data_IF_000016661441
#
_entry.id   IF_000016661441
#
_cell.length_a   1.000
_cell.length_b   1.000
_cell.length_c   1.000
_cell.angle_alpha   90.00
_cell.angle_beta   90.00
_cell.angle_gamma   90.00
#
_symmetry.space_group_name_H-M   'P 1'
#
loop_
_entity.id
_entity.type
_entity.pdbx_description
1 polymer ?
#
# COMPACT_ATOMS: atom_id res chain seq x y z
N UNK A 1 7.96 -61.89 -69.90
CA UNK A 1 8.40 -61.44 -68.93
C UNK A 1 8.88 -59.55 -69.47
N UNK A 2 7.47 -58.95 -69.60
CA UNK A 2 8.48 -57.79 -70.46
C UNK A 2 9.09 -56.73 -69.50
N UNK A 3 10.40 -56.31 -69.82
CA UNK A 3 11.58 -55.94 -69.21
C UNK A 3 11.08 -54.47 -69.68
N UNK A 4 10.46 -54.23 -70.86
CA UNK A 4 9.78 -52.77 -71.08
C UNK A 4 9.01 -51.95 -69.97
N UNK A 5 8.31 -52.26 -69.40
CA UNK A 5 7.10 -51.83 -68.09
C UNK A 5 7.99 -51.15 -67.17
N UNK A 6 9.05 -52.33 -66.52
CA UNK A 6 10.00 -51.41 -65.17
C UNK A 6 11.28 -50.67 -65.33
N UNK A 7 11.39 -50.12 -66.86
CA UNK A 7 12.24 -49.11 -67.16
C UNK A 7 11.54 -47.65 -67.25
N UNK A 8 10.04 -47.86 -67.76
CA UNK A 8 8.99 -46.68 -68.17
C UNK A 8 8.85 -46.03 -66.63
N UNK A 9 8.69 -47.18 -65.97
CA UNK A 9 8.47 -46.56 -63.93
C UNK A 9 9.20 -46.07 -63.65
N UNK A 10 10.51 -46.88 -63.82
CA UNK A 10 12.08 -46.06 -62.95
C UNK A 10 11.83 -44.58 -63.89
N UNK A 11 11.94 -44.46 -64.58
CA UNK A 11 12.20 -43.01 -65.10
C UNK A 11 11.15 -42.01 -64.57
N UNK A 12 9.69 -42.29 -64.43
CA UNK A 12 8.85 -41.47 -63.91
C UNK A 12 10.02 -41.14 -62.41
N UNK A 13 10.03 -41.73 -61.87
CA UNK A 13 10.67 -42.00 -60.11
C UNK A 13 11.72 -40.71 -60.46
N UNK A 14 12.53 -40.64 -60.88
CA UNK A 14 14.01 -39.66 -60.79
C UNK A 14 13.38 -38.56 -61.58
N UNK A 15 12.02 -38.39 -62.36
CA UNK A 15 12.12 -36.94 -62.07
C UNK A 15 11.05 -36.22 -61.84
N UNK A 16 10.13 -37.44 -60.52
CA UNK A 16 8.99 -36.09 -59.44
C UNK A 16 10.51 -36.12 -58.44
N UNK A 17 11.90 -36.53 -57.96
CA UNK A 17 12.27 -35.93 -57.09
C UNK A 17 13.30 -35.11 -57.26
N UNK A 18 13.68 -34.88 -58.68
CA UNK A 18 14.53 -33.64 -59.11
C UNK A 18 13.90 -32.12 -58.48
N UNK A 19 12.25 -32.33 -58.73
CA UNK A 19 11.54 -31.27 -58.69
C UNK A 19 11.22 -30.68 -57.33
N UNK A 20 11.53 -31.89 -56.53
CA UNK A 20 11.30 -31.56 -55.38
C UNK A 20 12.45 -31.03 -54.05
N UNK A 21 13.55 -31.03 -55.20
CA UNK A 21 14.80 -30.50 -53.86
C UNK A 21 15.06 -29.17 -54.44
N UNK A 22 14.74 -28.68 -55.98
CA UNK A 22 14.50 -27.47 -55.98
C UNK A 22 13.57 -26.27 -55.07
N UNK A 23 12.44 -26.99 -54.51
CA UNK A 23 12.05 -26.27 -53.49
C UNK A 23 12.09 -25.71 -52.14
N UNK A 24 13.20 -26.46 -51.67
CA UNK A 24 13.77 -26.08 -50.18
C UNK A 24 14.94 -25.23 -50.35
N UNK A 25 15.50 -24.73 -51.36
CA UNK A 25 16.26 -23.87 -51.51
C UNK A 25 16.26 -22.40 -51.46
N UNK A 26 14.73 -22.38 -50.69
CA UNK A 26 14.07 -20.94 -50.77
C UNK A 26 13.40 -20.45 -49.39
N UNK A 27 13.73 -21.72 -48.25
CA UNK A 27 13.30 -21.53 -47.00
C UNK A 27 15.01 -20.35 -46.64
N UNK A 28 14.94 -19.43 -47.20
CA UNK A 28 15.60 -18.23 -46.88
C UNK A 28 15.11 -18.16 -45.55
N UNK A 29 15.39 -18.16 -44.54
CA UNK A 29 15.34 -17.66 -43.06
C UNK A 29 15.64 -15.87 -43.44
N UNK A 30 13.91 -15.52 -43.89
CA UNK A 30 13.68 -13.90 -43.34
C UNK A 30 13.75 -13.87 -42.13
N UNK A 31 14.76 -13.86 -41.49
CA UNK A 31 15.26 -12.87 -40.32
C UNK A 31 15.45 -11.43 -40.67
N UNK A 32 14.33 -11.43 -40.55
CA UNK A 32 14.10 -9.71 -41.21
C UNK A 32 15.46 -9.04 -40.03
N UNK A 33 16.26 -9.19 -40.84
CA UNK A 33 17.50 -7.78 -40.17
C UNK A 33 16.82 -6.44 -40.53
N UNK A 34 15.83 -6.01 -39.05
CA UNK A 34 15.83 -4.57 -39.02
C UNK A 34 17.20 -4.08 -38.85
N UNK A 35 17.11 -3.60 -39.62
CA UNK A 35 18.64 -2.63 -40.16
C UNK A 35 18.67 -1.57 -39.44
N UNK A 36 17.90 -1.48 -37.93
CA UNK A 36 18.26 -0.47 -36.88
C UNK A 36 20.06 -0.18 -37.22
N UNK A 37 20.40 1.34 -37.28
CA UNK A 37 21.65 1.93 -37.73
C UNK A 37 21.66 1.66 -35.68
N UNK A 38 22.95 1.44 -35.39
CA UNK A 38 23.05 0.92 -33.85
C UNK A 38 22.44 2.41 -33.17
N UNK A 39 23.20 3.24 -33.71
CA UNK A 39 22.61 5.01 -33.42
C UNK A 39 21.16 4.80 -32.56
N UNK A 40 20.24 4.38 -33.80
CA UNK A 40 18.71 4.24 -33.36
C UNK A 40 18.68 3.46 -32.23
N UNK A 41 19.08 1.66 -32.67
CA UNK A 41 19.22 1.29 -31.15
C UNK A 41 19.87 1.76 -29.78
N UNK A 42 20.52 1.93 -29.61
CA UNK A 42 21.06 3.14 -28.42
C UNK A 42 19.83 3.71 -28.03
N UNK A 43 19.13 5.13 -28.79
CA UNK A 43 18.27 6.10 -28.56
C UNK A 43 17.18 5.21 -28.53
N UNK A 44 16.48 3.96 -28.35
CA UNK A 44 15.77 3.29 -28.25
C UNK A 44 15.55 2.91 -26.60
N UNK A 45 16.51 1.99 -26.33
CA UNK A 45 16.50 1.35 -25.51
C UNK A 45 17.32 2.43 -24.07
N UNK A 46 17.42 3.77 -24.25
CA UNK A 46 17.90 4.59 -23.95
C UNK A 46 16.61 5.69 -22.97
N UNK A 47 15.84 5.61 -24.38
CA UNK A 47 14.48 6.47 -24.30
C UNK A 47 13.75 5.76 -23.37
N UNK A 48 13.64 4.10 -23.47
CA UNK A 48 12.92 3.41 -23.06
C UNK A 48 13.43 3.01 -21.30
N UNK A 49 14.71 3.43 -21.05
CA UNK A 49 15.48 3.38 -19.69
C UNK A 49 14.93 4.42 -19.25
N UNK A 50 15.12 5.85 -20.02
CA UNK A 50 14.48 7.25 -19.23
C UNK A 50 12.54 7.10 -19.12
N UNK A 51 11.92 6.52 -19.76
CA UNK A 51 10.63 6.68 -19.39
C UNK A 51 10.05 5.44 -18.70
N UNK A 52 10.96 4.67 -18.03
CA UNK A 52 10.85 4.03 -16.96
C UNK A 52 11.41 4.87 -15.65
N UNK A 53 12.21 5.25 -15.61
CA UNK A 53 12.47 6.09 -14.52
C UNK A 53 11.83 7.08 -14.29
N UNK A 54 11.35 7.77 -14.91
CA UNK A 54 10.47 8.77 -15.09
C UNK A 54 9.65 8.28 -14.66
N UNK A 55 8.79 7.02 -14.86
CA UNK A 55 7.21 6.43 -14.63
C UNK A 55 7.63 5.98 -13.28
N UNK A 56 8.46 4.91 -12.84
CA UNK A 56 8.58 4.75 -11.32
C UNK A 56 8.72 6.16 -10.37
N UNK A 57 9.49 7.49 -10.78
CA UNK A 57 8.90 8.23 -9.48
C UNK A 57 8.32 8.67 -9.57
N UNK A 58 7.15 8.99 -11.18
CA UNK A 58 5.98 9.35 -11.18
C UNK A 58 5.01 8.93 -9.94
N UNK A 59 5.11 7.39 -10.55
CA UNK A 59 3.92 6.53 -10.00
C UNK A 59 4.42 6.24 -8.10
N UNK A 60 5.61 6.82 -7.98
CA UNK A 60 5.54 6.26 -6.53
C UNK A 60 5.19 7.79 -5.80
N UNK A 61 5.23 9.11 -6.46
CA UNK A 61 4.93 10.36 -5.99
C UNK A 61 3.66 10.62 -5.89
N UNK A 62 2.85 9.74 -6.88
CA UNK A 62 1.26 9.87 -6.94
C UNK A 62 0.55 9.04 -5.88
N UNK A 63 1.61 7.85 -4.96
CA UNK A 63 0.89 7.35 -3.92
C UNK A 63 1.25 8.32 -2.65
N UNK A 64 2.02 8.93 -2.52
CA UNK A 64 2.92 9.48 -1.55
C UNK A 64 2.29 10.95 -0.82
N UNK A 65 1.39 11.43 -2.03
CA UNK A 65 0.79 12.81 -1.67
C UNK A 65 -0.97 12.81 -0.97
N UNK A 66 -1.68 11.86 -0.71
CA UNK A 66 -2.86 11.73 -0.06
C UNK A 66 -2.90 12.03 1.34
N UNK A 67 -1.76 10.85 2.02
CA UNK A 67 -1.60 10.64 3.41
C UNK A 67 -1.39 12.25 4.19
N UNK A 68 -0.11 13.00 3.75
CA UNK A 68 0.27 13.80 4.19
C UNK A 68 -0.99 15.01 4.10
N UNK A 69 -1.86 15.00 2.96
CA UNK A 69 -2.73 16.32 2.78
C UNK A 69 -3.77 15.93 3.59
N UNK A 70 -4.08 14.71 3.81
CA UNK A 70 -5.55 14.94 5.05
C UNK A 70 -4.93 14.57 6.43
N UNK A 71 -3.87 13.89 6.68
CA UNK A 71 -3.42 14.14 8.35
C UNK A 71 -2.86 15.35 8.41
N UNK A 72 -2.47 15.68 7.84
CA UNK A 72 -1.63 17.40 7.79
C UNK A 72 0.36 16.84 8.01
N UNK A 73 0.20 17.82 7.28
CA UNK A 73 2.36 18.28 7.50
C UNK A 73 2.64 18.29 8.84
N UNK A 74 2.07 18.85 9.21
CA UNK A 74 3.04 19.06 10.82
C UNK A 74 2.36 17.88 11.65
N UNK A 75 1.35 17.39 11.49
CA UNK A 75 0.70 16.19 12.41
C UNK A 75 1.45 14.47 11.97
N UNK A 76 1.47 14.69 10.65
CA UNK A 76 2.39 13.50 9.68
C UNK A 76 3.89 13.43 10.90
N UNK A 77 4.72 14.81 10.50
CA UNK A 77 6.01 14.91 11.18
C UNK A 77 5.62 14.63 12.41
N UNK A 78 4.94 14.91 13.47
CA UNK A 78 4.69 14.59 15.00
C UNK A 78 4.75 12.81 15.12
N UNK A 79 3.60 12.65 14.55
CA UNK A 79 3.77 11.13 14.32
C UNK A 79 4.54 10.11 14.09
N UNK A 80 5.08 10.58 13.27
CA UNK A 80 7.04 10.49 12.89
C UNK A 80 8.18 10.27 13.85
N UNK A 81 7.98 11.40 14.60
CA UNK A 81 9.21 11.51 15.47
C UNK A 81 8.51 12.45 16.90
N UNK A 82 7.57 12.37 17.34
CA UNK A 82 6.93 12.50 18.15
C UNK A 82 8.16 11.83 19.66
N UNK A 83 8.69 12.52 20.63
CA UNK A 83 9.75 11.30 21.39
C UNK A 83 8.50 10.65 22.33
N UNK A 84 7.24 11.29 22.79
CA UNK A 84 6.35 10.59 23.84
C UNK A 84 5.11 10.38 22.91
N UNK A 85 4.80 8.67 23.15
CA UNK A 85 3.53 8.39 22.67
C UNK A 85 2.99 7.52 24.10
N UNK A 86 1.38 8.53 24.18
CA UNK A 86 0.31 7.60 25.16
C UNK A 86 -0.30 6.74 24.26
N UNK A 87 -1.05 5.55 24.85
CA UNK A 87 -2.05 4.91 24.23
C UNK A 87 -3.18 5.52 25.34
N UNK A 88 -4.51 5.71 24.95
CA UNK A 88 -5.17 5.49 25.25
C UNK A 88 -6.65 4.64 25.51
N UNK A 89 -6.94 3.95 26.17
CA UNK A 89 -8.30 3.39 26.15
C UNK A 89 -9.84 4.91 26.65
N UNK A 90 -10.45 4.58 25.61
CA UNK A 90 -11.35 5.81 25.42
C UNK A 90 -13.10 5.46 25.92
N UNK A 91 -14.19 5.85 26.37
CA UNK A 91 -15.55 5.24 26.12
C UNK A 91 -16.17 6.28 25.94
N UNK A 92 -17.40 6.56 25.75
CA UNK A 92 -18.28 7.22 25.64
C UNK A 92 -19.11 7.79 26.93
N UNK A 93 -18.23 8.94 27.27
CA UNK A 93 -18.53 9.23 28.55
C UNK A 93 -20.80 9.84 28.58
N UNK A 94 -21.39 9.07 29.40
CA UNK A 94 -22.54 9.58 29.85
C UNK A 94 -22.90 10.84 30.30
N UNK A 95 -23.66 12.01 30.17
CA UNK A 95 -23.45 13.68 31.06
C UNK A 95 -23.17 13.36 32.51
N UNK A 96 -23.41 12.31 33.37
CA UNK A 96 -23.45 12.18 34.88
C UNK A 96 -21.84 12.06 35.16
N UNK A 97 -21.28 11.83 34.60
CA UNK A 97 -19.56 11.21 34.68
C UNK A 97 -18.47 11.94 34.28
N UNK A 98 -18.89 13.08 33.65
CA UNK A 98 -18.49 14.72 33.64
C UNK A 98 -17.60 15.40 34.68
N UNK A 99 -18.07 14.60 36.07
CA UNK A 99 -18.01 15.84 37.60
C UNK A 99 -16.26 15.65 38.28
N UNK A 100 -15.82 14.65 38.15
CA UNK A 100 -14.35 13.95 38.39
C UNK A 100 -13.33 14.04 37.43
N UNK A 101 -13.33 13.46 35.99
CA UNK A 101 -12.03 13.42 35.44
C UNK A 101 -11.69 14.53 34.10
N UNK A 102 -10.95 14.60 33.63
CA UNK A 102 -10.39 15.33 32.39
C UNK A 102 -11.37 15.16 31.13
N UNK A 103 -12.34 15.29 30.92
CA UNK A 103 -13.24 14.75 29.67
C UNK A 103 -12.74 15.28 28.56
N UNK A 104 -12.67 14.04 27.96
CA UNK A 104 -12.02 14.66 26.33
C UNK A 104 -12.94 14.86 25.07
N UNK A 105 -13.07 15.99 24.53
CA UNK A 105 -14.15 16.34 23.63
C UNK A 105 -13.83 15.68 22.15
N UNK A 106 -14.36 14.89 21.54
CA UNK A 106 -13.97 13.92 20.22
C UNK A 106 -15.29 14.56 19.60
N UNK A 107 -15.26 15.07 18.62
CA UNK A 107 -16.74 15.47 17.39
C UNK A 107 -18.07 16.06 18.44
N UNK A 108 -17.61 17.14 19.73
CA UNK A 108 -18.47 17.18 20.51
C UNK A 108 -19.34 16.33 20.87
N UNK A 109 -18.66 15.33 21.48
CA UNK A 109 -19.04 14.05 22.37
C UNK A 109 -18.41 14.13 23.48
N UNK A 110 -18.63 13.70 24.41
CA UNK A 110 -17.31 13.76 25.99
C UNK A 110 -17.30 12.21 25.79
N UNK A 111 -15.87 11.74 26.34
CA UNK A 111 -15.07 10.75 26.63
C UNK A 111 -14.78 10.63 27.69
N UNK A 112 -14.48 9.81 28.61
CA UNK A 112 -13.44 9.77 29.63
C UNK A 112 -12.02 8.33 29.13
N UNK A 113 -11.41 8.89 29.38
CA UNK A 113 -10.21 8.14 29.87
C UNK A 113 -10.02 7.20 30.67
N UNK A 114 -10.40 5.86 30.17
CA UNK A 114 -10.44 4.55 31.44
C UNK A 114 -8.81 4.30 31.51
N UNK A 115 -7.77 4.50 30.74
CA UNK A 115 -6.69 3.92 30.54
C UNK A 115 -6.08 4.69 30.06
N UNK A 116 -4.58 5.69 30.40
CA UNK A 116 -3.45 6.33 30.12
C UNK A 116 -1.91 5.11 30.25
N UNK A 117 -1.46 5.41 29.13
CA UNK A 117 0.12 3.85 29.30
C UNK A 117 0.82 4.76 28.36
N UNK A 118 2.04 5.33 29.06
CA UNK A 118 3.20 5.44 27.73
C UNK A 118 3.75 3.79 27.26
N UNK A 119 3.69 4.31 25.91
CA UNK A 119 3.86 3.77 25.35
C UNK A 119 5.95 3.55 23.65
N UNK A 120 5.96 4.57 23.88
CA UNK A 120 7.30 5.46 23.57
C UNK A 120 8.08 4.38 23.33
N UNK A 121 8.47 3.50 24.23
CA UNK A 121 9.75 2.60 24.70
C UNK A 121 9.46 1.16 23.77
N UNK A 122 7.58 1.14 23.67
CA UNK A 122 7.29 -0.24 23.34
C UNK A 122 7.75 -1.02 22.04
N UNK A 123 8.44 -2.38 21.96
CA UNK A 123 8.36 -2.64 20.93
C UNK A 123 7.19 -2.73 19.93
N UNK A 124 8.03 -2.68 18.61
CA UNK A 124 6.54 -2.00 17.41
C UNK A 124 6.45 -0.55 17.22
N UNK A 125 6.84 -0.24 18.06
CA UNK A 125 6.09 1.71 17.87
C UNK A 125 6.90 1.71 16.70
N UNK A 126 7.97 1.38 16.25
CA UNK A 126 8.38 2.13 14.75
C UNK A 126 7.78 1.50 13.76
N UNK A 127 6.99 0.56 13.63
CA UNK A 127 6.50 -0.49 12.61
C UNK A 127 4.89 0.19 12.54
N UNK A 128 4.71 0.73 13.77
CA UNK A 128 3.61 1.23 14.04
C UNK A 128 3.19 2.80 13.41
N UNK A 129 4.44 3.47 13.46
CA UNK A 129 4.29 4.85 13.11
C UNK A 129 4.51 5.01 11.57
N UNK A 130 5.34 3.54 10.76
CA UNK A 130 5.34 3.82 9.92
C UNK A 130 4.20 3.08 8.75
N UNK A 131 3.42 2.33 9.25
CA UNK A 131 2.05 2.15 9.43
C UNK A 131 1.23 3.04 8.89
N UNK A 132 1.05 3.95 9.88
CA UNK A 132 0.35 5.11 10.38
C UNK A 132 0.53 6.23 9.17
N UNK A 133 1.89 6.00 8.78
CA UNK A 133 2.40 7.06 8.00
C UNK A 133 2.27 6.33 5.87
N UNK A 134 1.81 5.62 6.17
CA UNK A 134 1.74 4.52 4.62
C UNK A 134 0.31 4.80 4.28
N UNK A 135 0.16 5.04 3.23
CA UNK A 135 -1.24 5.55 2.23
C UNK A 135 -1.55 4.49 1.40
N UNK A 136 -0.97 3.11 2.04
CA UNK A 136 -1.81 1.68 2.29
C UNK A 136 -2.46 1.13 3.23
N UNK A 137 -2.23 2.02 4.27
CA UNK A 137 -3.21 1.84 5.10
C UNK A 137 -4.59 2.68 5.26
N UNK A 138 -4.79 3.09 4.64
CA UNK A 138 -6.14 4.28 4.68
C UNK A 138 -7.07 3.92 2.86
N UNK A 139 -7.84 3.68 3.34
CA UNK A 139 -8.70 3.78 2.28
C UNK A 139 -9.67 5.03 1.87
N UNK A 140 -9.63 5.70 0.71
CA UNK A 140 -9.79 7.13 0.55
C UNK A 140 -11.08 7.26 -0.04
N UNK A 141 -11.99 6.31 0.56
CA UNK A 141 -13.64 6.48 0.71
C UNK A 141 -14.11 7.52 1.72
N UNK A 142 -15.06 7.71 1.48
CA UNK A 142 -15.72 8.34 2.51
C UNK A 142 -16.03 7.68 4.26
N UNK A 143 -15.66 8.20 5.04
CA UNK A 143 -15.80 6.98 6.49
C UNK A 143 -17.53 7.27 6.25
N UNK A 144 -17.95 6.01 6.67
CA UNK A 144 -19.36 6.14 6.10
C UNK A 144 -20.28 6.00 7.19
N UNK A 145 -19.93 6.22 8.36
CA UNK A 145 -19.84 5.70 9.74
C UNK A 145 -20.57 6.70 10.69
N UNK A 146 -22.05 7.18 10.97
CA UNK A 146 -22.45 8.44 11.84
C UNK A 146 -22.44 8.78 13.25
N UNK A 147 -22.26 7.29 13.73
CA UNK A 147 -21.87 7.71 15.41
C UNK A 147 -20.56 6.57 15.30
N UNK A 148 -19.60 6.52 15.13
CA UNK A 148 -18.23 5.83 15.50
C UNK A 148 -18.14 5.88 17.46
N UNK A 149 -17.56 4.71 17.64
CA UNK A 149 -17.22 4.14 19.10
C UNK A 149 -16.05 4.31 19.26
N UNK A 150 -15.55 5.27 19.38
CA UNK A 150 -14.13 5.47 19.76
C UNK A 150 -13.59 4.46 21.13
N UNK A 151 -13.01 3.55 20.72
CA UNK A 151 -12.23 2.78 21.90
C UNK A 151 -10.56 3.22 22.45
N UNK A 152 -10.22 3.57 21.29
CA UNK A 152 -8.90 3.62 21.12
C UNK A 152 -7.94 5.03 20.51
N UNK A 153 -7.42 5.68 21.66
CA UNK A 153 -6.39 6.58 21.56
C UNK A 153 -4.84 6.65 21.21
N UNK A 154 -4.20 7.05 20.44
CA UNK A 154 -2.62 7.21 20.35
C UNK A 154 -2.72 8.68 20.21
N UNK A 155 -1.82 9.27 21.35
CA UNK A 155 -1.54 10.97 21.40
C UNK A 155 0.17 10.64 21.43
N UNK A 156 1.10 11.14 20.50
CA UNK A 156 1.95 11.63 19.82
C UNK A 156 2.38 13.48 20.86
N UNK A 157 3.20 13.27 21.48
CA UNK A 157 3.77 14.99 21.86
C UNK A 157 5.18 14.90 21.67
N UNK A 158 4.88 16.42 21.67
CA UNK A 158 6.84 17.23 21.55
C UNK A 158 6.71 18.30 21.31
N UNK A 159 7.28 18.44 23.10
CA UNK A 159 6.71 19.60 23.69
C UNK A 159 5.60 20.73 23.69
N UNK A 160 5.11 21.44 22.83
CA UNK A 160 4.29 21.71 23.14
C UNK A 160 3.18 21.82 21.84
N UNK A 161 3.97 20.70 21.26
CA UNK A 161 3.00 19.87 20.15
C UNK A 161 2.61 18.48 20.66
N UNK A 162 1.12 18.71 20.06
CA UNK A 162 0.40 16.81 20.52
C UNK A 162 -0.41 16.96 19.66
N UNK A 163 -0.59 15.24 19.20
CA UNK A 163 -1.76 15.08 17.93
C UNK A 163 -2.66 13.76 18.35
N UNK A 164 -4.12 13.72 18.66
CA UNK A 164 -4.59 12.51 19.13
C UNK A 164 -4.96 12.14 18.20
N UNK A 165 -4.80 10.95 17.96
CA UNK A 165 -5.50 9.93 17.19
C UNK A 165 -6.28 9.00 17.57
N UNK A 166 -7.54 8.95 17.35
CA UNK A 166 -8.58 8.13 18.15
C UNK A 166 -9.42 6.98 16.76
N UNK A 167 -9.64 6.01 17.43
CA UNK A 167 -9.87 4.66 16.44
C UNK A 167 -11.28 4.11 17.15
N UNK A 168 -11.77 3.64 15.72
CA UNK A 168 -12.90 2.65 15.92
C UNK A 168 -12.43 1.47 14.96
N UNK A 169 -11.98 0.48 15.13
CA UNK A 169 -11.62 -0.54 15.13
C UNK A 169 -12.53 -1.36 14.09
N UNK A 170 -13.54 -1.03 14.62
CA UNK A 170 -14.77 -2.28 14.03
C UNK A 170 -15.50 -1.24 12.58
N UNK A 171 -15.29 -0.19 13.20
CA UNK A 171 -15.90 1.17 11.56
C UNK A 171 -14.77 0.97 10.92
N UNK A 172 -13.67 0.52 11.08
CA UNK A 172 -12.26 0.53 10.82
C UNK A 172 -12.06 2.58 10.14
N UNK A 173 -12.34 3.24 11.44
CA UNK A 173 -12.60 4.84 10.97
C UNK A 173 -11.48 5.08 11.82
N UNK A 174 -10.26 6.05 11.56
CA UNK A 174 -9.64 7.21 12.81
C UNK A 174 -9.96 8.16 12.32
N UNK A 175 -10.09 9.34 13.49
CA UNK A 175 -10.21 10.56 13.59
C UNK A 175 -8.97 11.03 14.00
N UNK A 176 -8.77 12.29 13.34
CA UNK A 176 -7.97 13.24 14.04
C UNK A 176 -8.35 14.54 14.51
N UNK A 177 -8.17 14.63 16.14
CA UNK A 177 -9.18 15.01 16.77
C UNK A 177 -8.62 16.87 16.57
N UNK A 178 -7.26 17.35 16.22
CA UNK A 178 -6.85 18.89 15.83
C UNK A 178 -7.25 18.99 14.96
N UNK A 179 -7.11 18.30 13.93
CA UNK A 179 -7.75 18.76 12.59
C UNK A 179 -9.30 18.05 11.97
N UNK A 180 -9.98 18.05 12.73
CA UNK A 180 -11.17 17.79 13.03
C UNK A 180 -11.93 16.48 11.50
N UNK A 181 -10.75 15.71 11.46
CA UNK A 181 -10.52 15.01 10.21
C UNK A 181 -10.95 13.46 10.32
N UNK A 182 -11.98 12.51 9.41
CA UNK A 182 -11.88 11.40 9.72
C UNK A 182 -11.33 10.73 8.43
N UNK A 183 -10.71 9.59 8.41
CA UNK A 183 -10.64 8.73 7.50
C UNK A 183 -10.63 7.27 7.87
N UNK A 184 -10.31 6.68 7.05
CA UNK A 184 -11.09 5.48 6.94
C UNK A 184 -9.54 3.90 6.80
N UNK A 185 -9.32 3.04 7.61
CA UNK A 185 -8.21 2.28 8.17
C UNK A 185 -8.78 1.41 6.89
N UNK A 186 -7.45 0.78 6.16
CA UNK A 186 -7.22 -0.40 5.91
C UNK A 186 -7.81 -1.33 6.08
N UNK A 187 -8.27 -3.04 5.92
CA UNK A 187 -7.76 -4.19 6.83
C UNK A 187 -7.20 -4.80 7.17
N UNK A 188 -5.55 -4.22 6.76
CA UNK A 188 -4.27 -4.18 7.19
C UNK A 188 -3.80 -3.58 8.34
N UNK A 189 -4.01 -2.71 8.48
CA UNK A 189 -3.85 -2.00 9.84
C UNK A 189 -5.09 -1.91 10.52
N UNK A 190 -6.28 -2.14 10.56
CA UNK A 190 -7.35 -2.23 11.54
C UNK A 190 -6.78 -3.34 12.18
N UNK A 191 -6.58 -4.58 11.47
CA UNK A 191 -6.59 -5.88 12.50
C UNK A 191 -5.05 -5.90 12.41
N UNK A 192 -3.66 -5.25 12.24
CA UNK A 192 -2.53 -4.84 13.02
C UNK A 192 -2.94 -4.17 14.58
N UNK A 193 -3.43 -2.99 14.41
CA UNK A 193 -3.72 -2.24 15.43
C UNK A 193 -4.42 -3.17 16.66
N UNK A 194 -5.48 -3.96 15.79
CA UNK A 194 -6.41 -4.76 16.95
C UNK A 194 -5.63 -5.47 17.92
N UNK A 195 -4.50 -6.42 17.26
CA UNK A 195 -3.53 -7.06 17.52
C UNK A 195 -2.31 -6.32 19.25
N UNK A 196 -1.74 -5.25 18.11
CA UNK A 196 -1.23 -4.40 19.18
C UNK A 196 -1.75 -3.70 20.30
N UNK A 197 -2.91 -3.48 20.25
CA UNK A 197 -3.40 -3.26 21.24
C UNK A 197 -4.21 -4.00 22.30
N UNK A 198 -4.50 -4.90 22.04
CA UNK A 198 -4.77 -6.29 22.27
C UNK A 198 -3.41 -6.51 23.17
N UNK A 199 -2.22 -6.91 22.47
CA UNK A 199 -1.01 -7.31 23.51
C UNK A 199 -0.72 -5.96 24.61
N UNK A 200 -1.34 -4.56 24.27
CA UNK A 200 -0.55 -3.66 25.04
C UNK A 200 -1.54 -3.92 26.41
N UNK A 201 -2.74 -4.04 26.05
CA UNK A 201 -4.12 -3.80 27.45
C UNK A 201 -3.75 -5.16 27.61
N UNK A 202 -3.42 -6.39 27.48
CA UNK A 202 -3.05 -7.54 28.49
C UNK A 202 -2.09 -7.83 28.99
N UNK A 203 -1.09 -7.05 29.05
CA UNK A 203 0.65 -6.79 29.63
C UNK A 203 0.19 -5.85 30.79
N UNK A 204 -1.01 -4.69 30.66
CA UNK A 204 -1.08 -4.04 32.26
C UNK A 204 -1.82 -4.68 33.05
N UNK A 205 -2.51 -5.60 32.71
CA UNK A 205 -3.61 -7.07 33.70
C UNK A 205 -2.74 -8.00 34.22
N UNK A 206 -1.72 -7.59 34.02
CA UNK A 206 -0.08 -8.94 34.72
C UNK A 206 0.85 -8.40 35.53
N UNK A 207 0.35 -7.09 36.36
CA UNK A 207 0.93 -6.30 37.65
C UNK A 207 -0.25 -6.66 38.88
#
# INVERSE_FOLDING_TARGET
MDYKLLLRNLRYYVHVYDSEMTMQKQARCRSGSFSLNGKTAILVIFGLGLAASLFAVWFNWSKTHRTLNRLGRSQSVLIAHAPQVNFLRIKKSTAAQLSDEPGLLIQNQPFVVEQLLDISRKPGMTHLRHALLQDASYVWQPATEPDPNWQYGLQFREHNQEVLLVFDLSAQTVYVVEKSTSLTIGDRLASGLDLYFQEITKLQGRD
#
